data_IF_318879973554
#
_entry.id   IF_318879973554
#
_cell.length_a   1.000
_cell.length_b   1.000
_cell.length_c   1.000
_cell.angle_alpha   90.00
_cell.angle_beta   90.00
_cell.angle_gamma   90.00
#
_symmetry.space_group_name_H-M   'P 1'
#
loop_
_entity.id
_entity.type
_entity.pdbx_description
1 polymer ?
#
# COMPACT_ATOMS: atom_id res chain seq x y z
N UNK A 1 -9.49 -16.66 -16.12
CA UNK A 1 -10.11 -16.30 -14.70
C UNK A 1 -8.94 -16.58 -13.83
N UNK A 2 -8.32 -15.31 -13.36
CA UNK A 2 -7.25 -15.59 -12.55
C UNK A 2 -7.77 -16.34 -10.84
N UNK A 3 -6.88 -17.23 -10.14
CA UNK A 3 -7.66 -17.92 -9.44
C UNK A 3 -6.89 -17.08 -8.01
N UNK A 4 -7.89 -16.69 -7.17
CA UNK A 4 -7.56 -15.55 -5.90
C UNK A 4 -6.86 -16.21 -4.99
N UNK A 5 -6.38 -17.88 -4.89
CA UNK A 5 -5.14 -18.18 -4.60
C UNK A 5 -4.11 -17.23 -4.39
N UNK A 6 -3.39 -16.54 -5.15
CA UNK A 6 -2.92 -15.54 -5.88
C UNK A 6 -2.96 -14.31 -6.86
N UNK A 7 -2.76 -13.63 -5.56
CA UNK A 7 -2.59 -11.84 -6.32
C UNK A 7 -1.38 -11.37 -6.70
N UNK A 8 -1.18 -11.19 -8.13
CA UNK A 8 0.02 -10.95 -7.92
C UNK A 8 0.44 -9.15 -7.55
N UNK A 9 1.86 -9.50 -7.05
CA UNK A 9 2.31 -8.49 -6.77
C UNK A 9 3.75 -7.89 -7.69
N UNK A 10 3.88 -6.87 -7.69
CA UNK A 10 4.84 -6.28 -8.62
C UNK A 10 5.70 -5.77 -7.49
N UNK A 11 7.14 -5.92 -7.31
CA UNK A 11 8.15 -5.36 -6.63
C UNK A 11 8.95 -4.01 -7.26
N UNK A 12 8.70 -3.15 -6.80
CA UNK A 12 8.77 -1.82 -7.50
C UNK A 12 10.33 -1.50 -6.66
N UNK A 13 11.34 -1.22 -7.10
CA UNK A 13 13.02 -0.90 -6.75
C UNK A 13 13.92 0.48 -7.37
N UNK A 14 14.93 0.50 -7.28
CA UNK A 14 15.84 1.06 -8.28
C UNK A 14 16.35 0.65 -9.20
N UNK A 15 16.10 -0.86 -9.40
CA UNK A 15 16.73 -1.38 -10.40
C UNK A 15 15.16 -1.27 -11.74
N UNK A 16 14.40 -1.18 -11.14
CA UNK A 16 13.06 -1.41 -12.57
C UNK A 16 12.10 -0.24 -12.41
N UNK A 17 12.31 0.71 -11.52
CA UNK A 17 11.45 2.21 -11.59
C UNK A 17 11.26 2.33 -12.73
N UNK A 18 12.24 3.06 -13.29
CA UNK A 18 12.19 3.66 -14.37
C UNK A 18 11.81 3.27 -15.31
N UNK A 19 11.81 1.88 -15.77
CA UNK A 19 10.87 0.58 -16.55
C UNK A 19 9.32 0.89 -16.54
N UNK A 20 8.80 0.47 -14.83
CA UNK A 20 7.46 0.57 -14.45
C UNK A 20 6.80 1.79 -14.49
N UNK A 21 7.61 3.04 -14.11
CA UNK A 21 6.94 4.44 -14.03
C UNK A 21 5.89 4.45 -14.72
N UNK A 22 5.22 4.43 -16.13
CA UNK A 22 4.68 4.62 -17.06
C UNK A 22 3.34 3.98 -16.87
N UNK A 23 3.61 2.68 -16.50
CA UNK A 23 2.35 1.56 -15.98
C UNK A 23 1.78 1.85 -14.82
N UNK A 24 3.14 2.74 -14.06
CA UNK A 24 2.11 2.63 -12.08
C UNK A 24 1.17 4.25 -12.53
N UNK A 25 1.90 4.58 -13.27
CA UNK A 25 1.31 5.93 -13.69
C UNK A 25 -0.16 5.74 -14.22
N UNK A 26 0.00 5.00 -15.37
CA UNK A 26 -1.61 4.83 -16.29
C UNK A 26 -2.73 3.84 -15.04
N UNK A 27 -1.80 2.99 -14.32
CA UNK A 27 -2.61 2.29 -13.14
C UNK A 27 -3.32 3.31 -12.13
N UNK A 28 -2.97 4.49 -11.67
CA UNK A 28 -3.04 5.37 -10.75
C UNK A 28 -3.96 6.26 -11.34
N UNK A 29 -3.58 6.81 -13.10
CA UNK A 29 -4.68 7.69 -13.40
C UNK A 29 -5.83 7.11 -13.74
N UNK A 30 -5.58 5.47 -14.24
CA UNK A 30 -7.41 5.29 -14.52
C UNK A 30 -8.20 4.20 -13.21
N UNK A 31 -7.46 4.10 -12.29
CA UNK A 31 -8.24 3.41 -11.26
C UNK A 31 -9.45 4.28 -11.08
N UNK A 32 -10.08 3.36 -10.56
CA UNK A 32 -11.71 4.73 -9.99
C UNK A 32 -11.64 4.40 -8.33
N UNK A 33 -10.89 3.48 -7.70
CA UNK A 33 -10.38 4.31 -6.22
C UNK A 33 -8.36 3.14 -6.36
N UNK A 34 -8.20 3.82 -4.92
CA UNK A 34 -6.79 3.16 -4.76
C UNK A 34 -6.47 2.53 -3.59
N UNK A 35 -6.14 1.69 -3.25
CA UNK A 35 -5.96 1.12 -1.63
C UNK A 35 -4.04 1.29 -1.26
N UNK A 36 -4.09 1.83 -0.17
CA UNK A 36 -2.19 2.09 0.40
C UNK A 36 -2.52 1.16 1.45
N UNK A 37 -1.27 0.68 2.07
CA UNK A 37 -0.43 -0.08 2.75
C UNK A 37 1.37 0.68 2.92
N UNK A 38 1.27 0.57 4.51
CA UNK A 38 2.86 1.11 4.06
C UNK A 38 3.23 0.14 5.24
N UNK A 39 4.95 -0.69 5.46
CA UNK A 39 5.63 -1.51 5.98
C UNK A 39 6.20 0.14 6.89
N UNK A 40 6.82 0.18 8.01
CA UNK A 40 7.39 1.01 8.60
C UNK A 40 8.20 0.61 9.81
N UNK A 41 9.68 1.05 9.69
CA UNK A 41 10.65 1.55 10.66
C UNK A 41 9.96 1.09 12.09
N UNK A 42 9.06 0.99 12.66
CA UNK A 42 8.31 1.27 14.04
C UNK A 42 6.88 1.92 14.20
N UNK A 43 6.13 1.83 15.34
CA UNK A 43 4.96 1.99 15.77
C UNK A 43 5.22 2.95 17.01
N UNK A 44 5.56 3.06 17.22
CA UNK A 44 5.87 3.79 18.67
C UNK A 44 5.11 3.27 19.81
N UNK A 45 4.69 3.92 20.63
CA UNK A 45 3.98 3.53 21.90
C UNK A 45 2.57 3.53 21.87
N UNK A 46 2.31 2.26 21.86
CA UNK A 46 1.02 1.71 21.64
C UNK A 46 -0.28 2.26 22.65
N UNK A 47 0.23 2.58 23.68
CA UNK A 47 -0.65 3.43 24.47
C UNK A 47 -1.00 4.78 23.84
N UNK A 48 -0.04 5.69 23.87
CA UNK A 48 -0.01 7.10 23.40
C UNK A 48 -1.23 7.06 22.17
N UNK A 49 -0.44 6.02 21.10
CA UNK A 49 -1.49 6.22 19.90
C UNK A 49 -3.14 5.81 19.98
N UNK A 50 -3.08 4.75 21.27
CA UNK A 50 -4.62 4.72 21.51
C UNK A 50 -5.50 5.62 22.88
N UNK A 51 -4.90 7.02 23.02
CA UNK A 51 -5.10 8.00 23.94
C UNK A 51 -6.76 7.97 23.90
N UNK A 52 -7.56 7.99 24.76
CA UNK A 52 -9.03 8.44 24.28
C UNK A 52 -9.85 10.31 23.64
N UNK A 53 -8.42 11.10 24.05
CA UNK A 53 -8.61 11.96 23.75
C UNK A 53 -7.83 12.56 22.24
N UNK A 54 -8.64 12.42 21.21
CA UNK A 54 -8.04 12.66 19.74
C UNK A 54 -7.23 13.63 19.25
N UNK A 55 -6.76 14.67 20.35
CA UNK A 55 -5.97 15.58 20.37
C UNK A 55 -4.74 15.21 20.45
N UNK A 56 -4.69 14.56 21.23
CA UNK A 56 -3.04 14.07 22.10
C UNK A 56 -2.84 12.66 21.32
N UNK A 57 -4.11 11.76 20.84
CA UNK A 57 -3.57 10.86 20.08
C UNK A 57 -2.93 11.09 18.78
N UNK A 58 -3.69 12.33 18.00
CA UNK A 58 -3.11 12.56 16.93
C UNK A 58 -1.81 13.50 17.07
N UNK A 59 -1.23 14.40 18.46
CA UNK A 59 -0.02 14.36 18.12
C UNK A 59 1.12 13.78 18.26
N UNK A 60 0.33 12.35 18.67
CA UNK A 60 1.71 11.26 19.30
C UNK A 60 1.84 10.48 17.89
N UNK A 61 0.79 10.53 16.90
CA UNK A 61 0.60 9.90 15.61
C UNK A 61 1.52 10.68 15.15
N UNK A 62 1.53 11.87 14.59
CA UNK A 62 2.62 13.43 14.12
C UNK A 62 3.88 12.80 14.63
N UNK A 63 4.36 12.85 16.11
CA UNK A 63 5.74 12.36 16.78
C UNK A 63 6.10 11.16 15.53
N UNK A 64 5.01 9.85 15.95
CA UNK A 64 5.61 8.68 15.20
C UNK A 64 6.17 8.90 13.67
N UNK A 65 5.13 9.33 13.41
CA UNK A 65 4.96 9.76 11.91
C UNK A 65 6.11 10.33 10.95
N UNK A 66 6.32 11.22 12.15
CA UNK A 66 7.68 12.29 11.65
C UNK A 66 8.80 11.51 12.13
N UNK A 67 9.40 10.60 12.63
CA UNK A 67 10.13 10.19 13.66
C UNK A 67 11.19 8.80 12.63
N UNK A 68 9.73 7.62 12.37
CA UNK A 68 9.71 6.46 12.00
C UNK A 68 9.72 6.70 10.25
N UNK A 69 10.75 5.97 9.49
CA UNK A 69 10.79 5.71 8.28
C UNK A 69 9.59 4.68 7.83
N UNK A 70 8.95 4.87 6.55
CA UNK A 70 8.11 3.74 5.27
C UNK A 70 9.50 3.30 5.08
N UNK A 71 9.51 1.78 4.66
CA UNK A 71 9.78 0.84 4.56
C UNK A 71 9.60 0.02 3.00
N UNK A 72 8.44 0.18 3.34
CA UNK A 72 7.58 -0.23 1.44
C UNK A 72 6.29 0.64 1.67
N UNK A 73 5.94 0.74 0.68
CA UNK A 73 4.81 1.15 0.16
C UNK A 73 3.84 0.20 -1.20
N UNK A 74 2.84 -0.48 -0.19
CA UNK A 74 2.20 -0.92 -0.93
C UNK A 74 0.81 -0.16 -1.85
N UNK A 75 0.70 -0.27 -3.21
CA UNK A 75 -0.52 0.00 -3.58
C UNK A 75 -1.33 -0.53 -4.60
N UNK A 76 -2.58 -0.60 -4.51
CA UNK A 76 -3.08 -1.24 -5.47
C UNK A 76 -4.53 -0.54 -6.18
N UNK A 77 -4.17 -0.62 -7.55
CA UNK A 77 -4.76 0.49 -8.01
C UNK A 77 -6.42 -0.22 -8.84
N UNK A 78 -7.55 0.13 -8.11
CA UNK A 78 -8.99 -0.64 -8.77
C UNK A 78 -9.80 0.21 -10.02
N UNK A 79 -9.55 -0.54 -11.41
CA UNK A 79 -9.94 0.10 -12.29
C UNK A 79 -11.71 -0.74 -12.59
N UNK A 80 -12.14 -0.23 -12.23
CA UNK A 80 -14.07 -0.70 -12.46
C UNK A 80 -13.83 -1.44 -14.08
N UNK A 81 -14.65 -2.05 -14.37
CA UNK A 81 -14.55 -2.55 -16.10
C UNK A 81 -16.02 -2.47 -16.34
N UNK A 82 -16.23 -2.04 -17.42
CA UNK A 82 -17.66 -2.10 -18.27
C UNK A 82 -18.13 -3.21 -18.05
N UNK A 83 -19.62 -3.49 -17.44
CA UNK A 83 -20.08 -4.92 -17.42
C UNK A 83 -21.07 -4.65 -18.60
N UNK A 84 -20.91 -5.92 -19.52
CA UNK A 84 -22.19 -6.19 -19.97
C UNK A 84 -23.50 -7.09 -19.60
N UNK A 85 -24.52 -6.20 -19.15
CA UNK A 85 -25.37 -7.09 -17.91
C UNK A 85 -25.88 -8.55 -18.34
N UNK A 86 -25.41 -9.25 -18.23
CA UNK A 86 -25.61 -10.99 -18.06
C UNK A 86 -26.93 -10.56 -17.19
N UNK A 87 -28.17 -10.77 -18.15
CA UNK A 87 -28.96 -11.38 -17.42
C UNK A 87 -28.88 -12.87 -16.94
N UNK A 88 -29.54 -12.65 -15.40
CA UNK A 88 -29.40 -13.58 -14.64
C UNK A 88 -30.68 -14.06 -14.34
N UNK A 89 -31.55 -15.10 -15.17
CA UNK A 89 -33.06 -15.51 -15.24
C UNK A 89 -32.91 -16.48 -13.99
N UNK A 90 -33.34 -16.08 -12.77
CA UNK A 90 -33.93 -16.35 -11.63
C UNK A 90 -35.01 -17.65 -12.11
N UNK A 91 -35.31 -19.09 -11.98
CA UNK A 91 -36.26 -19.67 -12.10
C UNK A 91 -37.70 -19.44 -11.47
N UNK A 92 -37.65 -18.13 -10.47
CA UNK A 92 -38.93 -18.31 -9.82
C UNK A 92 -39.40 -16.56 -10.20
N UNK A 93 -39.18 -16.11 -11.00
CA UNK A 93 -39.81 -15.05 -11.68
C UNK A 93 -39.76 -13.74 -10.98
N UNK A 94 -38.74 -13.48 -10.05
CA UNK A 94 -38.29 -12.37 -9.43
C UNK A 94 -36.84 -11.99 -10.09
N UNK A 95 -37.07 -10.74 -10.80
CA UNK A 95 -35.66 -10.37 -11.33
C UNK A 95 -35.08 -9.68 -10.32
N UNK A 96 -33.88 -10.53 -9.55
CA UNK A 96 -32.60 -9.56 -9.04
C UNK A 96 -31.73 -9.44 -9.56
N UNK A 97 -31.94 -8.23 -9.90
CA UNK A 97 -30.27 -7.71 -10.55
C UNK A 97 -29.09 -7.62 -9.60
N UNK A 98 -28.46 -8.95 -9.87
CA UNK A 98 -27.33 -8.64 -8.38
C UNK A 98 -26.25 -8.21 -9.70
N UNK A 99 -26.03 -6.92 -9.53
CA UNK A 99 -24.51 -6.16 -10.29
C UNK A 99 -23.55 -6.59 -9.94
N UNK A 100 -23.20 -7.59 -10.67
CA UNK A 100 -21.21 -8.01 -10.37
C UNK A 100 -20.53 -6.79 -10.92
N UNK A 101 -19.55 -7.19 -9.63
CA UNK A 101 -18.53 -5.53 -10.02
C UNK A 101 -17.44 -6.23 -11.02
N UNK A 102 -17.04 -6.02 -11.90
CA UNK A 102 -15.51 -6.34 -12.06
C UNK A 102 -14.27 -5.31 -11.64
N UNK A 103 -13.19 -5.83 -10.92
CA UNK A 103 -12.19 -5.10 -11.05
C UNK A 103 -11.32 -5.51 -11.81
N UNK A 104 -10.21 -4.89 -12.59
CA UNK A 104 -9.16 -4.76 -13.02
C UNK A 104 -8.26 -4.14 -11.93
N UNK A 105 -7.18 -5.00 -11.24
CA UNK A 105 -6.55 -4.66 -10.42
C UNK A 105 -4.69 -4.69 -10.72
N UNK A 106 -4.17 -3.91 -10.54
CA UNK A 106 -2.87 -4.07 -10.03
C UNK A 106 -2.18 -3.13 -8.92
N UNK A 107 -1.33 -4.45 -8.55
CA UNK A 107 -0.55 -4.38 -7.56
C UNK A 107 0.96 -3.74 -7.04
N UNK A 108 1.21 -3.02 -6.73
CA UNK A 108 2.67 -2.66 -6.71
C UNK A 108 3.45 -2.68 -5.23
N UNK A 109 4.31 -3.05 -4.93
CA UNK A 109 4.85 -2.67 -3.43
C UNK A 109 6.56 -1.92 -3.62
N UNK A 110 5.98 -0.98 -3.45
CA UNK A 110 7.25 0.45 -3.70
C UNK A 110 7.99 -0.13 -2.58
N UNK A 111 9.71 -0.74 -2.64
CA UNK A 111 10.72 -0.66 -1.33
C UNK A 111 11.17 1.15 -1.74
N UNK A 112 11.12 1.48 -0.30
CA UNK A 112 11.53 2.84 0.10
C UNK A 112 12.69 2.74 1.01
N UNK A 113 13.67 3.74 0.37
CA UNK A 113 14.80 3.96 1.65
C UNK A 113 14.98 5.37 2.02
N UNK A 114 14.18 5.77 3.36
CA UNK A 114 14.05 7.04 3.76
C UNK A 114 15.67 7.51 3.81
N UNK A 115 16.05 8.84 3.03
CA UNK A 115 17.59 9.61 3.01
C UNK A 115 18.05 10.27 4.12
N UNK A 116 17.28 10.44 4.99
CA UNK A 116 16.96 10.93 6.18
C UNK A 116 17.56 10.35 7.70
N UNK A 117 17.43 10.93 8.56
CA UNK A 117 17.68 10.21 10.07
C UNK A 117 16.50 9.76 10.75
N UNK A 118 16.23 8.49 11.13
CA UNK A 118 14.99 7.81 11.38
C UNK A 118 14.94 6.78 12.48
N UNK A 119 14.18 6.79 13.14
CA UNK A 119 13.98 5.46 14.36
C UNK A 119 13.55 4.33 13.98
N UNK A 120 14.55 3.38 14.06
CA UNK A 120 14.52 1.97 14.61
C UNK A 120 13.37 1.66 15.51
N UNK A 121 12.60 0.68 16.05
CA UNK A 121 12.22 -0.50 16.60
C UNK A 121 12.04 -1.70 16.07
N UNK A 122 13.24 -2.36 17.16
CA UNK A 122 13.91 -3.59 16.77
C UNK A 122 12.31 -4.65 16.45
N UNK A 123 11.86 -4.69 17.25
CA UNK A 123 10.78 -5.22 17.81
C UNK A 123 9.99 -5.02 15.90
N UNK A 124 9.62 -3.94 15.22
CA UNK A 124 9.25 -4.08 14.10
C UNK A 124 9.93 -4.44 13.16
N UNK A 125 10.67 -4.42 12.86
CA UNK A 125 12.30 -5.06 11.99
C UNK A 125 12.06 -6.75 12.26
N UNK A 126 12.31 -7.07 13.54
CA UNK A 126 12.05 -8.50 13.80
C UNK A 126 10.81 -8.83 13.18
N UNK A 127 9.65 -8.54 13.09
CA UNK A 127 8.05 -8.53 12.52
C UNK A 127 8.04 -8.30 11.21
N UNK A 128 8.88 -7.99 10.82
CA UNK A 128 9.15 -7.83 9.20
C UNK A 128 9.96 -8.39 8.76
N UNK A 129 11.04 -9.30 9.47
CA UNK A 129 11.76 -10.52 8.99
C UNK A 129 11.04 -11.69 9.30
N UNK A 130 10.40 -11.91 10.44
CA UNK A 130 9.37 -13.04 10.44
C UNK A 130 8.56 -13.24 9.09
N UNK A 131 8.29 -12.10 8.66
CA UNK A 131 7.36 -12.33 7.93
C UNK A 131 8.24 -12.35 6.08
N UNK A 132 9.07 -12.39 6.26
CA UNK A 132 10.00 -12.37 4.53
C UNK A 132 10.22 -11.33 4.15
N UNK A 133 10.57 -10.11 4.94
CA UNK A 133 11.00 -8.51 4.09
C UNK A 133 12.26 -8.68 4.43
N UNK A 134 12.96 -8.58 2.85
CA UNK A 134 13.98 -8.45 2.88
C UNK A 134 14.95 -7.39 2.78
N UNK A 135 15.28 -7.15 4.39
CA UNK A 135 16.34 -5.74 4.68
C UNK A 135 17.08 -5.31 3.75
N UNK A 136 17.76 -6.83 3.29
CA UNK A 136 19.47 -6.28 2.33
C UNK A 136 19.53 -5.67 1.11
N UNK A 137 17.81 -6.33 0.11
CA UNK A 137 17.51 -5.82 -0.49
C UNK A 137 17.18 -4.86 -0.40
N UNK A 138 16.19 -3.88 0.60
CA UNK A 138 16.04 -2.99 1.13
C UNK A 138 16.88 -1.46 0.94
N UNK A 139 18.10 -1.81 1.93
CA UNK A 139 19.22 -1.18 2.27
C UNK A 139 20.27 -1.04 0.60
N UNK A 140 19.94 -2.27 -0.10
CA UNK A 140 20.71 -2.18 -1.41
C UNK A 140 20.12 -1.39 -2.67
N UNK A 141 19.06 -1.73 -2.51
CA UNK A 141 17.88 -1.11 -3.69
C UNK A 141 16.62 -0.28 -3.57
N UNK A 142 16.25 -0.04 -2.28
CA UNK A 142 15.17 0.66 -1.77
C UNK A 142 15.27 2.20 -2.44
N UNK A 143 13.94 2.18 -3.24
CA UNK A 143 14.22 3.82 -3.80
C UNK A 143 14.07 5.33 -2.62
N UNK A 144 15.25 5.76 -3.20
CA UNK A 144 15.81 7.18 -2.17
C UNK A 144 14.43 7.70 -2.16
N UNK A 145 13.85 8.37 -0.83
CA UNK A 145 13.07 9.35 -0.42
C UNK A 145 13.42 10.42 0.75
N UNK A 146 12.83 11.07 0.79
CA UNK A 146 13.47 12.73 1.68
C UNK A 146 11.75 12.57 2.04
N UNK A 147 11.45 12.76 3.58
CA UNK A 147 10.32 12.93 4.43
C UNK A 147 9.62 14.30 3.44
N UNK A 148 8.11 14.09 3.35
CA UNK A 148 7.15 15.12 3.01
C UNK A 148 7.68 16.53 3.70
N UNK A 149 6.90 17.55 3.24
CA UNK A 149 7.27 18.94 3.80
C UNK A 149 8.48 19.85 3.19
N UNK A 150 8.58 19.44 1.63
CA UNK A 150 9.83 20.10 1.06
C UNK A 150 8.80 21.50 0.96
N UNK A 151 9.49 22.63 1.04
CA UNK A 151 8.92 23.71 0.74
C UNK A 151 8.98 24.07 -0.45
N UNK A 152 8.21 24.15 -0.96
CA UNK A 152 7.76 24.27 -2.66
C UNK A 152 8.42 25.69 -2.73
#
# INVERSE_FOLDING_TARGET
MVSLEKVPVIEVNTDNIVHLWPAILQAVQSATFIAIDTELSGLGNRRLLNAKAIDERYRHMCEVAGTRSMVALGISCFKLLPHSDAEVCNTDGKRQRLRKLYFQVQTYNVMLLCSEHYVVEPGSLRFLVEHGFDFNLQYAKGLPYRRGNDKV
#
